data_IF_936592451459
#
_entry.id   IF_936592451459
#
_cell.length_a   1.000
_cell.length_b   1.000
_cell.length_c   1.000
_cell.angle_alpha   90.00
_cell.angle_beta   90.00
_cell.angle_gamma   90.00
#
_symmetry.space_group_name_H-M   'P 1'
#
loop_
_entity.id
_entity.type
_entity.pdbx_description
1 polymer ?
#
# COMPACT_ATOMS: atom_id res chain seq x y z
N UNK A 1 2.22 20.68 6.86
CA UNK A 1 1.74 20.14 5.90
C UNK A 1 3.19 19.09 5.71
N UNK A 2 2.51 17.66 4.92
CA UNK A 2 3.73 16.83 4.69
C UNK A 2 3.57 16.60 3.41
N UNK A 3 5.31 16.39 3.11
CA UNK A 3 5.60 16.13 2.04
C UNK A 3 6.31 14.64 1.74
N UNK A 4 5.33 13.82 0.86
CA UNK A 4 6.53 12.81 0.42
C UNK A 4 7.15 13.15 -0.42
N UNK A 5 8.50 12.20 -0.69
CA UNK A 5 9.04 12.26 -2.24
C UNK A 5 10.06 11.16 -2.45
N UNK A 6 10.79 10.72 -3.60
CA UNK A 6 11.27 9.57 -3.68
C UNK A 6 12.22 9.93 -4.89
N UNK A 7 13.30 9.60 -4.91
CA UNK A 7 14.53 9.89 -6.42
C UNK A 7 14.50 8.60 -6.47
N UNK A 8 13.89 8.22 -8.26
CA UNK A 8 14.22 7.33 -9.02
C UNK A 8 15.11 6.79 -9.89
N UNK A 9 16.36 6.71 -9.47
CA UNK A 9 17.37 6.26 -10.41
C UNK A 9 17.13 4.86 -11.35
N UNK A 10 16.41 5.57 -12.32
CA UNK A 10 16.14 4.20 -13.79
C UNK A 10 17.34 4.08 -14.62
N UNK A 11 16.55 3.31 -15.22
CA UNK A 11 17.68 2.44 -16.27
C UNK A 11 18.05 3.06 -17.84
N UNK A 12 18.15 2.91 -19.21
CA UNK A 12 17.79 3.11 -19.91
C UNK A 12 16.55 3.55 -20.15
N UNK A 13 15.65 4.49 -20.74
CA UNK A 13 14.26 4.00 -20.64
C UNK A 13 13.17 4.14 -19.66
N UNK A 14 14.03 4.46 -18.81
CA UNK A 14 13.06 4.24 -17.42
C UNK A 14 12.92 5.68 -17.00
N UNK A 15 11.98 5.99 -16.21
CA UNK A 15 11.97 7.54 -15.63
C UNK A 15 12.56 7.77 -14.44
N UNK A 16 13.72 8.71 -14.31
CA UNK A 16 14.42 9.18 -13.69
C UNK A 16 14.23 10.65 -13.24
N UNK A 17 14.47 10.81 -11.70
CA UNK A 17 14.14 12.14 -11.13
C UNK A 17 13.53 12.26 -10.00
N UNK A 18 13.32 13.02 -9.12
CA UNK A 18 12.47 13.69 -8.32
C UNK A 18 10.82 13.52 -8.59
N UNK A 19 10.40 12.79 -7.34
CA UNK A 19 9.09 12.53 -7.54
C UNK A 19 7.96 13.17 -6.02
N UNK A 20 7.63 14.33 -5.95
CA UNK A 20 7.32 14.85 -4.83
C UNK A 20 5.52 14.95 -5.01
N UNK A 21 5.45 14.29 -3.81
CA UNK A 21 3.61 14.26 -3.41
C UNK A 21 3.24 15.56 -2.26
N UNK A 22 2.21 16.35 -2.34
CA UNK A 22 2.20 16.68 -1.40
C UNK A 22 0.65 15.73 -0.62
N UNK A 23 0.76 15.42 0.38
CA UNK A 23 -0.02 14.97 1.81
C UNK A 23 -0.52 14.01 1.23
N UNK A 24 0.03 13.17 0.19
CA UNK A 24 -0.08 12.04 -0.46
C UNK A 24 1.50 11.17 0.14
N UNK A 25 0.98 10.17 -0.53
CA UNK A 25 1.75 8.84 -0.71
C UNK A 25 2.02 8.06 -1.87
N UNK A 26 3.28 8.44 -2.57
CA UNK A 26 3.59 7.30 -3.86
C UNK A 26 3.47 6.01 -3.76
N UNK A 27 3.41 5.29 -4.52
CA UNK A 27 3.72 3.89 -4.50
C UNK A 27 4.52 3.17 -3.43
N UNK A 28 4.04 2.27 -2.89
CA UNK A 28 4.90 1.84 -1.81
C UNK A 28 5.54 0.33 -2.19
N UNK A 29 7.23 0.65 -2.27
CA UNK A 29 8.17 -0.57 -2.75
C UNK A 29 8.46 -1.52 -1.39
N UNK A 30 8.56 -2.21 -1.94
CA UNK A 30 9.17 -3.38 -1.03
C UNK A 30 10.52 -3.18 -0.55
N UNK A 31 11.12 -1.73 -0.33
CA UNK A 31 12.16 -1.40 0.26
C UNK A 31 12.08 -0.15 1.01
N UNK A 32 10.81 0.19 0.96
CA UNK A 32 9.82 1.79 1.48
C UNK A 32 11.59 2.49 0.99
N UNK A 33 12.08 3.43 0.01
CA UNK A 33 12.47 4.29 -0.36
C UNK A 33 11.59 5.24 -0.59
N UNK A 34 10.33 5.84 -0.01
CA UNK A 34 10.36 7.36 0.26
C UNK A 34 10.20 7.90 1.70
N UNK A 35 10.31 9.41 1.31
CA UNK A 35 11.23 9.85 2.31
C UNK A 35 9.85 10.70 2.51
N UNK A 36 9.46 11.12 3.79
CA UNK A 36 8.34 11.81 4.19
C UNK A 36 9.04 13.12 5.40
N UNK A 37 8.72 13.98 4.79
CA UNK A 37 8.95 15.28 4.83
C UNK A 37 7.86 16.12 5.93
N UNK A 38 7.91 16.13 7.04
CA UNK A 38 7.16 17.14 7.73
C UNK A 38 7.64 18.73 8.70
N UNK A 39 6.83 19.27 8.98
CA UNK A 39 7.00 20.09 9.53
C UNK A 39 6.64 20.55 11.18
N UNK A 40 7.78 19.70 12.05
CA UNK A 40 7.15 19.74 13.00
C UNK A 40 7.72 20.95 14.18
N UNK A 41 6.37 21.54 14.87
CA UNK A 41 6.25 22.81 15.33
C UNK A 41 7.09 23.08 16.39
N UNK A 42 7.98 22.20 17.49
CA UNK A 42 8.68 21.69 18.15
C UNK A 42 9.94 21.49 17.54
N UNK A 43 10.37 21.12 16.51
CA UNK A 43 11.68 20.26 16.13
C UNK A 43 11.79 20.74 15.04
N UNK A 44 11.58 21.43 14.24
CA UNK A 44 11.59 22.18 12.80
C UNK A 44 11.60 20.85 11.63
N UNK A 45 12.03 21.24 10.25
CA UNK A 45 12.30 20.20 9.46
C UNK A 45 12.61 18.94 9.54
N UNK A 46 11.50 17.74 9.81
CA UNK A 46 11.98 16.36 10.04
C UNK A 46 11.95 15.86 8.71
N UNK A 47 12.88 15.30 8.46
CA UNK A 47 13.33 14.14 7.10
C UNK A 47 13.36 12.19 7.82
N UNK A 48 12.40 11.39 7.76
CA UNK A 48 12.72 10.81 7.47
C UNK A 48 11.81 9.39 7.22
N UNK A 49 11.54 7.92 7.14
CA UNK A 49 11.08 7.25 6.03
C UNK A 49 9.92 7.00 6.88
N UNK A 50 8.74 6.54 6.27
CA UNK A 50 7.71 6.19 6.69
C UNK A 50 7.79 4.70 7.25
N UNK A 51 7.02 4.92 8.74
CA UNK A 51 7.37 3.66 9.33
C UNK A 51 6.51 2.47 8.73
N UNK A 52 6.22 0.94 9.41
CA UNK A 52 5.32 0.05 8.92
C UNK A 52 3.79 0.34 9.18
N UNK A 53 3.72 0.61 10.50
CA UNK A 53 2.45 0.77 10.96
C UNK A 53 1.93 2.21 9.90
N UNK A 54 2.50 3.11 9.91
CA UNK A 54 1.94 4.04 8.15
C UNK A 54 1.89 3.57 7.08
N UNK A 55 2.69 2.65 6.74
CA UNK A 55 2.57 1.69 5.57
C UNK A 55 1.38 1.05 5.53
N UNK A 56 1.24 0.06 6.76
CA UNK A 56 -0.20 -0.84 7.39
C UNK A 56 -1.44 0.02 6.82
N UNK A 57 -1.37 1.47 7.24
CA UNK A 57 -2.30 2.45 7.14
C UNK A 57 -2.84 2.82 6.07
N UNK A 58 -1.55 3.15 5.24
CA UNK A 58 -1.86 3.59 3.84
C UNK A 58 -2.44 2.02 3.20
N UNK A 59 -1.96 1.22 3.16
CA UNK A 59 -2.66 -0.04 2.66
C UNK A 59 -4.37 -0.35 3.25
N UNK A 60 -4.61 0.34 4.18
CA UNK A 60 -5.47 0.40 4.73
C UNK A 60 -5.61 -1.22 5.82
N UNK A 61 -4.72 -1.36 6.10
CA UNK A 61 -4.29 -2.46 6.79
C UNK A 61 -4.62 -2.24 8.39
N UNK A 62 -4.92 -3.44 9.17
CA UNK A 62 -5.43 -2.89 10.73
C UNK A 62 -3.84 -2.59 11.19
N UNK A 63 -4.25 -2.29 12.52
CA UNK A 63 -2.77 -1.57 13.23
C UNK A 63 -1.73 -2.41 13.56
N UNK A 64 -0.68 -2.90 12.65
CA UNK A 64 0.27 -4.02 13.68
C UNK A 64 0.21 -4.97 12.83
N UNK A 65 -0.60 -4.90 11.79
CA UNK A 65 -1.11 -6.33 10.84
C UNK A 65 0.27 -7.07 10.34
N UNK A 66 1.13 -6.51 10.10
CA UNK A 66 2.29 -7.28 9.63
C UNK A 66 3.57 -7.62 10.80
N UNK A 67 2.77 -7.10 12.24
CA UNK A 67 4.12 -7.84 12.87
C UNK A 67 3.58 -8.91 13.61
N UNK A 68 3.75 -10.13 13.02
CA UNK A 68 3.76 -11.42 13.24
C UNK A 68 5.17 -11.80 14.22
N UNK A 69 4.93 -12.91 14.85
CA UNK A 69 6.01 -14.06 15.19
C UNK A 69 6.63 -14.36 14.24
N UNK A 70 8.53 -13.63 14.11
CA UNK A 70 9.45 -14.04 13.33
C UNK A 70 10.77 -14.66 14.00
N UNK A 71 10.91 -16.06 13.49
CA UNK A 71 11.92 -16.84 13.51
C UNK A 71 12.23 -16.82 14.74
N UNK A 72 11.50 -17.23 15.89
CA UNK A 72 11.62 -17.57 17.10
C UNK A 72 11.56 -16.20 18.70
N UNK A 73 11.19 -15.26 17.54
CA UNK A 73 10.91 -13.52 18.06
C UNK A 73 10.16 -13.67 18.33
N UNK A 74 9.26 -12.72 18.77
CA UNK A 74 7.86 -12.39 19.36
C UNK A 74 7.34 -10.77 17.95
N UNK A 75 8.66 -10.49 17.67
CA UNK A 75 8.40 -9.33 16.28
C UNK A 75 8.93 -9.26 14.90
N UNK A 76 8.11 -8.97 14.22
CA UNK A 76 8.68 -9.18 13.10
C UNK A 76 9.81 -8.03 12.40
N UNK A 77 10.87 -7.94 12.18
CA UNK A 77 11.91 -7.15 11.65
C UNK A 77 10.99 -6.21 10.74
N UNK A 78 11.66 -4.64 10.41
CA UNK A 78 10.81 -3.81 9.40
C UNK A 78 11.17 -4.52 8.00
N UNK A 79 12.08 -4.82 7.89
CA UNK A 79 12.59 -5.22 6.44
C UNK A 79 11.97 -6.30 6.12
N UNK A 80 11.37 -7.03 6.48
CA UNK A 80 10.24 -8.15 6.26
C UNK A 80 8.62 -7.56 6.28
N UNK A 81 8.39 -6.43 7.00
CA UNK A 81 7.21 -6.36 7.05
C UNK A 81 7.06 -5.02 5.57
N UNK A 82 8.09 -4.22 5.38
CA UNK A 82 7.90 -3.34 4.14
C UNK A 82 7.74 -4.27 2.83
N UNK A 83 8.41 -5.43 2.78
CA UNK A 83 8.46 -6.10 1.64
C UNK A 83 7.10 -6.64 1.76
N UNK A 84 6.66 -7.19 2.44
CA UNK A 84 4.88 -7.55 2.56
C UNK A 84 4.01 -6.19 2.23
N UNK A 85 4.54 -5.04 2.51
CA UNK A 85 3.44 -4.22 2.64
C UNK A 85 3.13 -3.89 1.18
N UNK A 86 4.60 -3.63 0.49
CA UNK A 86 5.02 -3.15 -0.54
C UNK A 86 4.57 -4.01 -1.54
N UNK A 87 4.39 -5.21 -1.95
CA UNK A 87 3.97 -6.40 -2.55
C UNK A 87 2.26 -6.56 -2.26
N UNK A 88 1.88 -6.10 -1.28
CA UNK A 88 0.21 -6.01 -1.05
C UNK A 88 -0.29 -5.43 -2.00
N UNK A 89 -1.45 -5.46 -2.00
CA UNK A 89 -3.29 -4.54 -2.32
C UNK A 89 -3.62 -3.82 -1.83
N UNK A 90 -3.84 -2.62 -1.72
CA UNK A 90 -4.72 -1.53 -1.08
C UNK A 90 -5.77 -2.35 -0.37
N UNK A 91 -6.16 -2.40 0.86
CA UNK A 91 -6.97 -3.65 1.38
C UNK A 91 -8.90 -2.56 0.90
N UNK A 92 -8.99 -1.38 0.77
CA UNK A 92 -10.21 -0.59 0.47
C UNK A 92 -10.46 -0.99 -1.12
N UNK A 93 -9.81 -1.49 -1.62
CA UNK A 93 -9.94 -1.76 -3.29
C UNK A 93 -10.36 -3.34 -3.42
N UNK A 94 -9.64 -3.47 -2.34
CA UNK A 94 -9.66 -5.30 -2.73
C UNK A 94 -11.27 -5.81 -2.37
N UNK A 95 -11.90 -5.10 -1.36
CA UNK A 95 -12.86 -5.16 -0.50
C UNK A 95 -14.03 -4.73 -1.40
N UNK A 96 -13.66 -3.54 -2.58
CA UNK A 96 -14.89 -3.32 -3.57
C UNK A 96 -14.94 -4.34 -4.50
N UNK A 97 -13.42 -4.96 -4.68
CA UNK A 97 -13.40 -5.50 -5.70
C UNK A 97 -14.47 -7.16 -5.23
N UNK A 98 -14.30 -7.96 -4.04
CA UNK A 98 -14.74 -8.51 -3.64
C UNK A 98 -16.16 -8.73 -3.54
N UNK A 99 -16.65 -7.36 -2.78
CA UNK A 99 -18.77 -7.27 -2.78
C UNK A 99 -18.57 -6.86 -4.55
N UNK A 100 -18.00 -6.62 -5.38
CA UNK A 100 -18.85 -7.17 -6.91
C UNK A 100 -18.72 -8.29 -7.45
N UNK A 101 -17.80 -9.34 -7.13
CA UNK A 101 -18.15 -10.52 -6.74
C UNK A 101 -18.95 -10.95 -6.59
N UNK A 102 -19.07 -10.87 -4.97
CA UNK A 102 -20.30 -11.44 -4.27
C UNK A 102 -21.84 -11.13 -4.97
N UNK A 103 -22.09 -9.94 -5.48
CA UNK A 103 -23.41 -9.92 -6.26
C UNK A 103 -23.33 -10.51 -7.05
N UNK A 104 -22.27 -10.69 -8.17
CA UNK A 104 -22.73 -11.64 -9.18
C UNK A 104 -23.09 -12.92 -9.11
N UNK A 105 -22.03 -13.35 -7.79
CA UNK A 105 -22.57 -14.56 -7.03
C UNK A 105 -24.15 -14.99 -6.45
N UNK A 106 -24.06 -13.75 -5.83
CA UNK A 106 -25.50 -13.81 -5.40
C UNK A 106 -26.96 -13.37 -6.46
N UNK A 107 -26.44 -13.67 -7.81
CA UNK A 107 -27.60 -13.24 -9.01
C UNK A 107 -27.32 -13.89 -9.67
N UNK A 108 -26.50 -14.86 -9.86
CA UNK A 108 -26.32 -16.10 -10.53
C UNK A 108 -27.48 -16.33 -11.58
N UNK A 109 -28.26 -16.74 -11.11
CA UNK A 109 -29.73 -16.83 -11.50
C UNK A 109 -30.20 -15.99 -12.29
N UNK A 110 -29.81 -14.61 -12.46
CA UNK A 110 -30.32 -14.04 -13.32
C UNK A 110 -29.84 -13.95 -14.79
N UNK A 111 -28.41 -14.92 -15.10
CA UNK A 111 -27.71 -14.65 -15.66
C UNK A 111 -27.81 -16.11 -16.59
N UNK A 112 -28.57 -16.93 -15.73
CA UNK A 112 -29.08 -18.41 -16.82
C UNK A 112 -30.49 -18.17 -17.25
N UNK A 113 -30.54 -17.92 -18.69
CA UNK A 113 -31.40 -17.79 -20.05
C UNK A 113 -30.47 -18.64 -20.81
N UNK A 114 -30.69 -19.67 -20.89
CA UNK A 114 -29.97 -20.02 -22.31
C UNK A 114 -31.16 -19.69 -23.51
N UNK A 115 -30.43 -19.34 -24.39
CA UNK A 115 -30.78 -18.96 -25.59
C UNK A 115 -30.64 -20.25 -26.65
N UNK A 116 -31.49 -21.56 -25.88
CA UNK A 116 -30.98 -22.62 -26.89
C UNK A 116 -32.60 -23.31 -27.29
N UNK A 117 -33.21 -22.19 -27.71
CA UNK A 117 -34.16 -23.06 -28.91
C UNK A 117 -35.22 -21.38 -29.30
N UNK A 118 -34.96 -21.27 -30.62
CA UNK A 118 -35.07 -20.83 -32.08
C UNK A 118 -34.42 -21.46 -33.07
#
# INVERSE_FOLDING_TARGET
>A
MALTFKIRGGGTGGGKGFLGQEELSATLSTRNDQFLHTEDSMNGLTVRRLTPLECERLQGFPDGWTDIPWKGKKHAPDSPRYKALGNSMAVPVMRWIGEGIQLVEDNKGLFQENPSEQ
#
